data_IF_434945182035
#
_entry.id   IF_434945182035
#
_cell.length_a   1.000
_cell.length_b   1.000
_cell.length_c   1.000
_cell.angle_alpha   90.00
_cell.angle_beta   90.00
_cell.angle_gamma   90.00
#
_symmetry.space_group_name_H-M   'P 1'
#
loop_
_entity.id
_entity.type
_entity.pdbx_description
1 polymer ?
#
# COMPACT_ATOMS: atom_id res chain seq x y z
N UNK A 1 -15.43 28.59 39.92
CA UNK A 1 -15.70 30.06 40.22
C UNK A 1 -14.48 30.45 39.56
N UNK A 2 -15.03 31.46 38.39
CA UNK A 2 -13.96 32.35 38.33
C UNK A 2 -12.61 32.03 37.73
N UNK A 3 -12.93 32.09 36.18
CA UNK A 3 -12.75 34.09 35.09
C UNK A 3 -11.44 34.20 34.83
N UNK A 4 -11.54 34.61 33.39
CA UNK A 4 -9.49 35.50 33.66
C UNK A 4 -9.25 35.10 31.94
N UNK A 5 -10.24 35.72 31.45
CA UNK A 5 -9.41 36.08 29.85
C UNK A 5 -8.71 37.50 29.73
N UNK A 6 -7.60 37.75 29.18
CA UNK A 6 -6.87 38.90 28.97
C UNK A 6 -6.57 38.68 27.53
N UNK A 7 -7.39 39.79 26.64
CA UNK A 7 -6.41 39.91 25.13
C UNK A 7 -5.95 41.02 25.25
N UNK A 8 -4.73 41.64 24.82
CA UNK A 8 -4.51 42.48 24.36
C UNK A 8 -4.14 42.36 22.76
N UNK A 9 -4.77 43.26 22.28
CA UNK A 9 -4.54 43.43 20.28
C UNK A 9 -3.99 45.18 20.33
N UNK A 10 -3.18 45.27 19.15
CA UNK A 10 -2.49 46.73 19.03
C UNK A 10 -1.49 46.90 18.80
N UNK A 11 -0.32 46.97 17.83
CA UNK A 11 -0.44 48.31 16.76
C UNK A 11 -0.43 47.78 15.26
N UNK A 12 -0.90 48.74 15.13
CA UNK A 12 -1.09 48.92 13.42
C UNK A 12 0.18 50.38 12.44
N UNK A 13 0.05 49.63 11.24
CA UNK A 13 -0.10 51.46 10.50
C UNK A 13 0.90 50.75 9.12
N UNK A 14 0.59 50.58 8.20
CA UNK A 14 -0.31 51.58 7.21
C UNK A 14 -0.45 51.05 5.61
N UNK A 15 -1.85 51.57 5.48
CA UNK A 15 -2.26 51.35 3.95
C UNK A 15 -3.63 52.02 3.54
N UNK A 16 -3.75 53.30 3.06
CA UNK A 16 -4.66 54.39 3.17
C UNK A 16 -5.62 53.55 1.88
N UNK A 17 -7.35 53.99 1.52
CA UNK A 17 -7.84 53.24 1.10
C UNK A 17 -8.25 54.43 -0.47
N UNK A 18 -8.89 53.98 -1.65
CA UNK A 18 -9.48 54.48 -2.66
C UNK A 18 -10.78 54.42 -2.14
N UNK A 19 -11.89 55.23 -2.52
CA UNK A 19 -13.23 55.22 -2.81
C UNK A 19 -13.64 54.44 -3.44
N UNK A 20 -15.50 54.12 -3.29
CA UNK A 20 -16.72 53.19 -4.04
C UNK A 20 -17.48 54.13 -4.96
N UNK A 21 -17.62 53.27 -6.24
CA UNK A 21 -18.71 53.69 -6.79
C UNK A 21 -19.78 52.95 -6.65
N UNK A 22 -20.57 53.75 -6.64
CA UNK A 22 -22.65 53.32 -6.20
C UNK A 22 -23.22 53.25 -7.78
N UNK A 23 -23.90 51.97 -7.96
CA UNK A 23 -25.44 51.59 -8.13
C UNK A 23 -25.62 52.46 -9.58
N UNK A 24 -26.17 51.13 -10.73
CA UNK A 24 -27.47 51.65 -11.58
C UNK A 24 -28.32 50.20 -11.33
N UNK A 25 -29.88 50.09 -10.75
CA UNK A 25 -30.34 49.64 -10.93
C UNK A 25 -31.56 50.04 -12.53
N UNK A 26 -31.52 48.54 -13.69
CA UNK A 26 -32.68 48.81 -14.62
C UNK A 26 -33.17 47.31 -14.41
N UNK A 27 -34.37 47.54 -14.03
CA UNK A 27 -35.54 46.37 -14.10
C UNK A 27 -36.78 47.44 -15.45
N UNK A 28 -36.82 46.55 -16.34
CA UNK A 28 -38.18 46.18 -17.00
C UNK A 28 -38.00 44.94 -17.96
N UNK A 29 -38.76 43.87 -17.30
CA UNK A 29 -40.59 43.72 -17.75
C UNK A 29 -40.65 42.84 -18.78
N UNK A 30 -41.34 41.40 -18.49
CA UNK A 30 -42.79 41.21 -18.72
C UNK A 30 -42.71 40.47 -20.47
N UNK A 31 -43.01 39.14 -20.18
CA UNK A 31 -43.93 38.36 -20.88
C UNK A 31 -43.13 37.32 -21.48
N UNK A 32 -43.88 35.72 -22.03
CA UNK A 32 -45.40 35.72 -21.35
C UNK A 32 -45.32 34.27 -21.82
N UNK A 33 -45.86 33.07 -21.21
CA UNK A 33 -46.20 31.78 -21.97
C UNK A 33 -45.63 31.35 -23.09
N UNK A 34 -44.80 29.66 -23.19
CA UNK A 34 -46.06 29.40 -23.09
C UNK A 34 -45.38 27.23 -22.96
N UNK A 35 -46.39 26.65 -22.35
CA UNK A 35 -46.52 25.21 -21.56
C UNK A 35 -46.41 23.91 -22.45
N UNK A 36 -45.56 23.49 -22.38
CA UNK A 36 -45.67 21.72 -22.32
C UNK A 36 -45.57 20.85 -21.46
N UNK A 37 -46.35 20.35 -20.78
CA UNK A 37 -46.55 18.64 -20.01
C UNK A 37 -45.85 17.76 -20.60
N UNK A 38 -45.05 16.94 -19.99
CA UNK A 38 -45.01 15.60 -20.44
C UNK A 38 -44.81 14.79 -19.28
N UNK A 39 -45.55 14.08 -18.96
CA UNK A 39 -45.42 12.71 -17.60
C UNK A 39 -45.18 11.43 -18.50
N UNK A 40 -44.26 10.75 -18.01
CA UNK A 40 -44.26 9.40 -17.59
C UNK A 40 -43.00 8.79 -16.92
N UNK A 41 -43.18 8.53 -15.64
CA UNK A 41 -43.01 6.79 -14.79
C UNK A 41 -41.68 6.65 -15.01
N UNK A 42 -41.48 5.65 -14.91
CA UNK A 42 -41.03 5.12 -13.67
C UNK A 42 -39.90 4.31 -13.40
N UNK A 43 -39.28 4.13 -11.86
CA UNK A 43 -37.98 3.25 -11.78
C UNK A 43 -37.67 3.43 -10.49
N UNK A 44 -38.14 2.75 -9.23
CA UNK A 44 -37.36 2.71 -7.81
C UNK A 44 -36.38 1.33 -7.94
N UNK A 45 -35.66 1.96 -7.67
CA UNK A 45 -34.24 0.96 -6.37
C UNK A 45 -33.73 1.87 -5.20
N UNK A 46 -34.72 1.00 -3.98
CA UNK A 46 -34.14 0.99 -2.61
C UNK A 46 -33.37 0.20 -2.71
N UNK A 47 -32.52 0.85 -1.49
CA UNK A 47 -31.49 0.16 -0.50
C UNK A 47 -31.62 -0.22 0.21
N UNK A 48 -30.46 -1.95 0.18
CA UNK A 48 -31.17 -2.83 1.54
C UNK A 48 -29.69 -2.87 1.97
N UNK A 49 -29.87 -2.02 3.23
CA UNK A 49 -28.33 -2.06 4.01
C UNK A 49 -29.59 -1.37 5.37
N UNK A 50 -30.26 -2.07 5.93
CA UNK A 50 -30.75 -1.90 7.50
C UNK A 50 -31.76 -2.85 8.03
N UNK A 51 -31.22 -4.26 8.42
CA UNK A 51 -32.04 -5.02 9.32
C UNK A 51 -31.12 -6.00 9.48
N UNK A 52 -30.17 -5.54 10.45
CA UNK A 52 -29.56 -6.78 11.57
C UNK A 52 -29.11 -6.02 12.54
N UNK A 53 -29.58 -4.83 13.53
CA UNK A 53 -29.47 -4.74 14.51
C UNK A 53 -30.32 -4.58 15.66
N UNK A 54 -31.16 -5.51 15.78
CA UNK A 54 -31.65 -5.70 17.09
C UNK A 54 -32.11 -7.30 17.67
N UNK A 55 -31.28 -8.00 18.25
CA UNK A 55 -31.44 -9.36 19.79
C UNK A 55 -30.40 -9.65 19.69
N UNK A 56 -30.50 -9.96 20.86
CA UNK A 56 -30.13 -10.81 22.27
C UNK A 56 -29.00 -9.72 23.21
N UNK A 57 -30.10 -9.15 23.91
CA UNK A 57 -30.12 -9.01 25.29
C UNK A 57 -30.45 -10.32 26.52
N UNK A 58 -29.97 -10.42 27.05
CA UNK A 58 -31.11 -11.87 27.87
C UNK A 58 -29.53 -12.80 28.46
N UNK A 59 -29.50 -12.21 29.86
CA UNK A 59 -28.74 -12.91 30.78
C UNK A 59 -29.17 -14.29 31.40
N UNK A 60 -28.35 -15.06 31.53
CA UNK A 60 -27.86 -15.50 33.04
C UNK A 60 -27.28 -17.21 32.89
N UNK A 61 -26.38 -17.27 33.61
CA UNK A 61 -25.91 -18.16 34.60
C UNK A 61 -25.06 -19.43 34.20
N UNK A 62 -23.84 -19.85 34.96
CA UNK A 62 -23.03 -20.61 35.16
C UNK A 62 -23.97 -22.14 35.20
N UNK A 63 -23.03 -23.36 34.70
CA UNK A 63 -23.03 -24.74 35.38
C UNK A 63 -22.21 -25.35 34.39
N UNK A 64 -21.09 -25.89 35.38
CA UNK A 64 -20.09 -27.02 34.70
C UNK A 64 -20.77 -28.22 34.76
N UNK A 65 -20.33 -29.09 33.19
CA UNK A 65 -20.17 -30.54 33.67
C UNK A 65 -19.73 -30.63 32.05
N UNK A 66 -18.49 -31.90 31.84
CA UNK A 66 -18.27 -32.67 31.23
C UNK A 66 -18.89 -33.76 30.48
N UNK A 67 -18.72 -34.17 28.78
CA UNK A 67 -17.76 -35.55 28.66
C UNK A 67 -17.94 -35.55 27.18
N UNK A 68 -17.61 -36.54 26.63
CA UNK A 68 -16.60 -36.72 25.72
C UNK A 68 -17.69 -37.03 24.15
N UNK A 69 -17.09 -37.13 23.08
CA UNK A 69 -17.22 -38.21 21.83
C UNK A 69 -18.42 -37.80 20.87
N UNK A 70 -18.46 -37.28 19.41
CA UNK A 70 -19.49 -37.45 18.39
C UNK A 70 -19.10 -36.56 17.17
N UNK A 71 -18.25 -37.75 16.44
CA UNK A 71 -18.24 -37.25 14.86
C UNK A 71 -19.81 -37.08 14.65
N UNK A 72 -19.65 -35.82 14.07
CA UNK A 72 -20.61 -35.98 13.09
C UNK A 72 -20.43 -34.81 11.73
N UNK A 73 -20.56 -34.88 10.71
CA UNK A 73 -20.04 -33.92 9.42
C UNK A 73 -20.92 -33.29 8.95
N UNK A 74 -21.17 -31.85 9.20
CA UNK A 74 -21.96 -31.15 7.77
C UNK A 74 -21.23 -30.20 7.08
N UNK A 75 -21.51 -30.73 5.99
CA UNK A 75 -20.59 -29.71 4.83
C UNK A 75 -21.19 -28.72 3.93
N UNK A 76 -20.99 -27.90 4.61
CA UNK A 76 -22.17 -26.70 3.55
C UNK A 76 -21.43 -26.25 2.65
N UNK A 77 -22.26 -26.67 1.45
CA UNK A 77 -22.34 -26.82 -0.05
C UNK A 77 -22.63 -24.97 -0.68
N UNK A 78 -21.80 -24.65 -1.33
CA UNK A 78 -21.80 -23.38 -1.99
C UNK A 78 -21.50 -23.45 -3.28
N UNK A 79 -22.85 -23.47 -4.45
CA UNK A 79 -22.83 -23.44 -5.52
C UNK A 79 -21.80 -23.16 -6.77
N UNK A 80 -21.23 -24.23 -7.00
CA UNK A 80 -20.46 -24.17 -8.49
C UNK A 80 -20.88 -23.51 -9.34
N UNK A 81 -21.17 -22.29 -10.14
CA UNK A 81 -21.68 -21.91 -11.34
C UNK A 81 -20.49 -22.36 -12.41
N UNK A 82 -20.63 -23.49 -13.53
CA UNK A 82 -20.08 -24.16 -14.41
C UNK A 82 -19.99 -22.62 -15.53
N UNK A 83 -19.03 -22.31 -15.83
CA UNK A 83 -18.39 -21.65 -16.87
C UNK A 83 -17.84 -22.75 -18.00
N UNK A 84 -19.03 -22.85 -19.16
CA UNK A 84 -18.99 -23.69 -20.13
C UNK A 84 -17.39 -23.05 -21.14
N UNK A 85 -16.61 -23.90 -21.47
CA UNK A 85 -16.36 -24.05 -22.43
C UNK A 85 -16.46 -23.75 -24.04
N UNK A 86 -15.97 -22.32 -24.71
CA UNK A 86 -16.60 -21.91 -26.21
C UNK A 86 -15.85 -22.00 -27.04
N UNK A 87 -15.21 -22.91 -27.40
CA UNK A 87 -14.08 -23.08 -28.52
C UNK A 87 -14.76 -22.17 -29.50
N UNK A 88 -14.24 -21.07 -30.18
CA UNK A 88 -14.58 -20.58 -31.52
C UNK A 88 -13.18 -20.56 -32.24
N UNK A 89 -13.30 -20.93 -33.38
CA UNK A 89 -12.08 -21.26 -34.34
C UNK A 89 -11.55 -19.99 -34.78
N UNK A 90 -10.21 -20.10 -35.28
CA UNK A 90 -10.15 -19.50 -36.17
C UNK A 90 -10.02 -18.00 -36.64
N UNK A 91 -8.80 -17.51 -36.15
CA UNK A 91 -8.27 -16.24 -37.32
C UNK A 91 -7.01 -15.75 -36.80
N UNK A 92 -6.48 -15.73 -38.03
CA UNK A 92 -4.76 -15.41 -38.36
C UNK A 92 -4.74 -14.49 -37.84
N UNK A 93 -4.19 -14.24 -36.69
CA UNK A 93 -3.83 -12.51 -36.59
C UNK A 93 -2.00 -12.33 -36.94
N UNK A 94 -2.01 -12.01 -38.31
CA UNK A 94 -0.75 -11.61 -38.16
C UNK A 94 -0.19 -10.15 -37.20
N UNK A 95 0.51 -10.64 -36.05
CA UNK A 95 1.26 -9.24 -35.77
C UNK A 95 2.20 -8.36 -36.24
N UNK A 96 1.78 -7.33 -37.16
CA UNK A 96 2.94 -6.45 -37.66
C UNK A 96 3.37 -5.77 -36.06
N UNK A 97 4.35 -6.04 -35.87
CA UNK A 97 4.99 -5.33 -34.58
C UNK A 97 5.30 -4.03 -35.01
N UNK A 98 4.66 -3.15 -34.62
CA UNK A 98 5.11 -2.05 -35.22
C UNK A 98 6.11 -1.34 -33.79
N UNK A 99 7.33 -1.46 -34.24
CA UNK A 99 8.20 -0.59 -33.26
C UNK A 99 8.33 0.86 -33.20
N UNK A 100 7.26 1.24 -32.96
CA UNK A 100 7.26 3.10 -32.89
C UNK A 100 6.49 3.53 -32.17
N UNK A 101 6.27 3.13 -30.81
CA UNK A 101 5.97 3.68 -29.61
C UNK A 101 6.75 3.83 -28.02
N UNK A 102 7.35 5.03 -29.13
CA UNK A 102 8.79 5.23 -28.15
C UNK A 102 7.88 6.12 -27.56
N UNK A 103 7.46 5.86 -25.91
CA UNK A 103 7.57 6.71 -24.84
C UNK A 103 8.82 7.09 -24.42
N UNK A 104 9.29 7.83 -24.86
CA UNK A 104 10.29 9.14 -24.80
C UNK A 104 9.29 10.00 -24.08
N UNK A 105 9.17 10.24 -22.61
CA UNK A 105 9.00 11.56 -21.83
C UNK A 105 9.57 12.44 -22.92
N UNK A 106 9.30 13.72 -23.59
CA UNK A 106 10.17 14.58 -24.33
C UNK A 106 10.45 15.64 -22.94
N UNK A 107 12.04 15.22 -23.35
CA UNK A 107 12.81 15.87 -22.41
C UNK A 107 13.14 17.57 -22.88
N UNK A 108 12.23 18.51 -23.44
CA UNK A 108 12.18 19.61 -24.18
C UNK A 108 11.02 20.22 -23.64
N UNK A 109 9.81 19.69 -23.17
CA UNK A 109 8.50 20.44 -22.43
C UNK A 109 8.71 21.39 -21.72
N UNK A 110 9.17 22.45 -21.61
CA UNK A 110 9.12 23.47 -20.86
C UNK A 110 7.66 24.29 -20.23
N UNK A 111 6.85 23.79 -19.39
CA UNK A 111 5.86 23.90 -19.04
C UNK A 111 5.88 25.26 -18.29
N UNK A 112 5.33 26.37 -18.94
CA UNK A 112 4.70 27.44 -18.34
C UNK A 112 4.43 27.41 -16.81
N UNK A 113 4.71 28.36 -15.91
CA UNK A 113 4.18 28.05 -14.45
C UNK A 113 2.34 28.64 -13.89
N UNK A 114 1.97 28.94 -15.50
CA UNK A 114 0.22 28.98 -14.76
C UNK A 114 -0.59 28.85 -15.39
N UNK A 115 -0.81 27.25 -15.28
CA UNK A 115 -1.76 26.08 -15.35
C UNK A 115 -1.54 24.96 -14.23
N UNK A 116 -1.44 25.34 -13.12
CA UNK A 116 -1.30 24.16 -12.79
C UNK A 116 -2.30 24.47 -11.18
N UNK A 117 -4.13 24.78 -12.06
CA UNK A 117 -4.75 23.67 -10.56
C UNK A 117 -4.56 22.61 -10.45
N UNK A 118 -3.92 22.40 -9.51
CA UNK A 118 -3.59 20.80 -8.65
C UNK A 118 -4.35 20.35 -8.03
N UNK A 119 -5.09 19.48 -8.59
CA UNK A 119 -5.51 18.50 -8.48
C UNK A 119 -4.75 18.09 -7.57
N UNK A 120 -4.37 17.98 -6.56
CA UNK A 120 -4.45 17.33 -5.10
C UNK A 120 -4.70 16.31 -5.09
N UNK A 121 -4.59 14.92 -5.93
CA UNK A 121 -4.49 13.40 -6.48
C UNK A 121 -3.94 13.31 -4.68
N UNK A 122 -4.73 12.53 -3.79
CA UNK A 122 -4.93 11.89 -2.85
C UNK A 122 -4.94 10.24 -2.57
N UNK A 123 -3.91 9.92 -2.62
CA UNK A 123 -3.03 8.66 -3.51
C UNK A 123 -3.16 7.31 -2.19
N UNK A 124 -4.36 6.41 -1.91
CA UNK A 124 -4.56 5.38 -1.33
C UNK A 124 -3.51 4.36 -1.61
N UNK A 125 -2.77 3.94 -0.54
CA UNK A 125 -1.54 2.77 -0.96
C UNK A 125 -1.90 1.63 0.31
N UNK A 126 -2.47 0.21 -0.28
CA UNK A 126 -2.53 -0.44 0.46
C UNK A 126 -0.86 -1.35 0.70
N UNK A 127 -0.99 -1.28 1.94
CA UNK A 127 0.27 -1.89 2.96
C UNK A 127 0.15 -3.23 2.95
N UNK A 128 1.80 -4.02 2.13
CA UNK A 128 1.16 -5.30 2.08
C UNK A 128 -0.03 -6.09 1.35
N UNK A 129 -1.05 -5.01 0.92
CA UNK A 129 -2.20 -5.38 0.32
C UNK A 129 -3.21 -4.83 1.98
N UNK A 130 -3.57 -5.80 2.56
CA UNK A 130 -4.70 -5.32 3.43
C UNK A 130 -4.23 -4.77 4.92
N UNK A 131 -2.72 -4.80 5.11
CA UNK A 131 -2.53 -4.12 6.22
C UNK A 131 -1.15 -5.46 6.51
N UNK A 132 -0.56 -4.74 7.55
CA UNK A 132 0.22 -6.29 8.42
C UNK A 132 -0.42 -6.86 9.63
N UNK A 133 -0.15 -8.20 9.62
CA UNK A 133 -0.42 -9.03 10.45
C UNK A 133 0.60 -9.14 11.21
N UNK A 134 -0.35 -8.97 12.88
CA UNK A 134 0.65 -9.67 14.35
C UNK A 134 0.43 -10.60 14.54
N UNK A 135 1.67 -10.67 15.55
CA UNK A 135 1.50 -12.52 16.25
C UNK A 135 0.32 -12.26 16.81
N UNK A 136 -0.60 -13.34 17.16
CA UNK A 136 -1.33 -12.79 18.52
C UNK A 136 -1.05 -14.25 19.20
N UNK A 137 -0.93 -14.14 20.37
CA UNK A 137 -0.84 -14.60 21.60
C UNK A 137 -1.67 -16.20 21.47
N UNK A 138 -1.46 -17.15 21.97
CA UNK A 138 -1.91 -18.46 21.89
C UNK A 138 -3.33 -18.34 22.90
N UNK A 139 -4.32 -18.15 22.38
CA UNK A 139 -5.32 -17.91 22.66
C UNK A 139 -6.40 -17.07 22.41
N UNK A 140 -5.42 -16.12 21.64
CA UNK A 140 -6.22 -14.72 21.83
C UNK A 140 -7.49 -14.57 21.04
N UNK A 141 -8.28 -13.77 20.64
CA UNK A 141 -9.50 -13.53 19.99
C UNK A 141 -8.68 -12.47 18.50
N UNK A 142 -8.58 -12.83 17.46
CA UNK A 142 -8.49 -11.99 16.37
C UNK A 142 -9.39 -11.03 16.58
N UNK A 143 -8.52 -9.71 16.03
CA UNK A 143 -8.64 -8.05 15.99
C UNK A 143 -9.98 -8.21 15.76
N UNK A 144 -11.32 -7.27 15.48
CA UNK A 144 -12.43 -6.88 14.97
C UNK A 144 -12.77 -7.11 13.49
N UNK A 145 -11.61 -6.94 13.14
CA UNK A 145 -11.52 -6.84 11.35
C UNK A 145 -10.31 -8.18 11.11
N UNK A 146 -11.10 -9.24 10.21
CA UNK A 146 -10.37 -10.04 9.55
C UNK A 146 -8.87 -10.23 9.36
N UNK A 147 -7.95 -10.90 9.42
CA UNK A 147 -6.75 -10.70 9.28
C UNK A 147 -6.52 -11.33 7.63
N UNK A 148 -5.79 -11.12 6.73
CA UNK A 148 -5.00 -11.53 5.72
C UNK A 148 -4.20 -11.53 5.73
N UNK A 149 -3.50 -13.26 4.89
CA UNK A 149 -1.86 -12.91 5.35
C UNK A 149 -1.15 -12.11 4.37
N UNK A 150 -0.29 -11.37 4.82
CA UNK A 150 0.46 -10.52 4.62
C UNK A 150 1.12 -9.90 3.52
N UNK A 151 1.34 -9.27 2.11
CA UNK A 151 2.09 -10.13 1.06
C UNK A 151 1.87 -11.07 0.24
N UNK A 152 0.48 -11.13 -0.10
CA UNK A 152 -0.10 -11.96 -0.53
C UNK A 152 -1.01 -11.73 -1.69
N UNK A 153 -1.03 -12.62 -3.12
CA UNK A 153 -2.02 -12.39 -4.27
C UNK A 153 -3.27 -11.35 -3.39
N UNK A 154 -3.58 -12.80 -2.80
CA UNK A 154 -5.19 -12.84 -1.77
C UNK A 154 -5.24 -11.44 -1.17
N UNK A 155 -4.51 -10.84 -0.31
CA UNK A 155 -4.11 -9.29 0.34
C UNK A 155 -4.12 -8.06 -0.77
N UNK A 156 -3.40 -8.45 -1.90
CA UNK A 156 -3.10 -7.29 -2.80
C UNK A 156 -4.64 -7.43 -3.75
N UNK A 157 -4.76 -8.39 -4.73
CA UNK A 157 -6.26 -7.98 -5.02
C UNK A 157 -7.32 -7.99 -4.48
N UNK A 158 -7.36 -8.21 -3.12
CA UNK A 158 -8.60 -7.04 -1.78
C UNK A 158 -8.03 -5.96 -2.05
N UNK A 159 -7.37 -5.29 -1.84
CA UNK A 159 -7.11 -4.25 -1.62
C UNK A 159 -7.20 -3.42 -2.60
N UNK A 160 -6.69 -3.99 -3.96
CA UNK A 160 -7.18 -3.14 -5.26
C UNK A 160 -9.07 -3.21 -5.40
N UNK A 161 -9.49 -4.38 -5.13
CA UNK A 161 -11.09 -4.71 -4.92
C UNK A 161 -12.04 -3.11 -3.83
N UNK A 162 -10.95 -2.83 -3.13
CA UNK A 162 -11.45 -1.75 -1.76
C UNK A 162 -10.70 -0.15 -2.53
N UNK A 163 -10.09 -0.58 -4.10
CA UNK A 163 -10.05 0.84 -4.36
C UNK A 163 -8.98 1.57 -3.75
N UNK A 164 -7.77 0.68 -3.39
CA UNK A 164 -6.41 1.21 -3.20
C UNK A 164 -5.91 1.00 -5.02
N UNK A 165 -5.42 2.60 -5.33
CA UNK A 165 -4.45 3.34 -6.01
C UNK A 165 -3.10 2.43 -6.34
N UNK A 166 -2.47 1.88 -5.01
CA UNK A 166 -1.55 0.93 -5.49
C UNK A 166 -1.62 0.02 -4.23
N UNK A 167 -0.83 -1.27 -4.41
CA UNK A 167 -0.59 -1.77 -3.05
C UNK A 167 1.31 -1.52 -3.02
N UNK A 168 1.53 -1.79 -1.70
CA UNK A 168 3.30 -1.75 -1.53
C UNK A 168 3.08 -3.28 -1.04
N UNK A 169 3.96 -3.62 -1.25
CA UNK A 169 4.92 -4.93 -0.91
C UNK A 169 6.30 -4.74 -0.56
N UNK A 170 7.02 -5.86 0.44
CA UNK A 170 8.17 -5.76 0.55
C UNK A 170 9.02 -6.77 0.01
N UNK A 171 9.95 -6.54 -0.93
CA UNK A 171 10.89 -7.23 -1.81
C UNK A 171 12.59 -7.41 -1.36
N UNK A 172 12.49 -8.98 -1.28
CA UNK A 172 13.80 -9.70 -0.69
C UNK A 172 14.31 -10.27 -1.94
N UNK A 173 15.64 -11.18 -1.90
CA UNK A 173 16.01 -11.75 -2.74
C UNK A 173 16.80 -12.93 -1.90
N UNK A 174 16.15 -14.25 -2.41
CA UNK A 174 16.98 -15.67 -2.23
C UNK A 174 18.25 -15.78 -2.89
N UNK A 175 18.80 -17.05 -2.30
CA UNK A 175 20.20 -17.08 -2.45
C UNK A 175 20.25 -17.71 -3.92
N UNK A 176 19.47 -17.92 -4.52
CA UNK A 176 19.40 -18.23 -5.82
C UNK A 176 19.28 -17.28 -6.88
N UNK A 177 18.82 -16.14 -6.23
CA UNK A 177 18.80 -15.05 -7.35
C UNK A 177 17.33 -14.49 -7.08
N UNK A 178 16.07 -14.75 -6.95
CA UNK A 178 14.87 -14.93 -7.15
C UNK A 178 14.09 -13.91 -6.09
N UNK A 179 13.50 -12.91 -6.67
CA UNK A 179 12.96 -11.38 -5.58
C UNK A 179 11.82 -12.28 -5.33
N UNK A 180 11.68 -12.48 -4.53
CA UNK A 180 10.26 -12.78 -3.01
C UNK A 180 9.71 -12.02 -2.57
N UNK A 181 8.19 -11.93 -2.34
CA UNK A 181 8.02 -10.84 -1.33
C UNK A 181 7.52 -11.23 0.23
N UNK A 182 8.72 -10.70 0.77
CA UNK A 182 8.34 -10.91 2.07
C UNK A 182 9.03 -10.06 3.15
N UNK A 183 8.34 -9.09 4.11
CA UNK A 183 8.77 -8.59 5.18
C UNK A 183 10.11 -8.52 5.75
N UNK A 184 9.77 -9.54 6.46
CA UNK A 184 11.19 -9.60 7.67
C UNK A 184 12.89 -10.50 7.02
N UNK A 185 13.65 -9.59 7.48
CA UNK A 185 14.79 -10.31 6.95
C UNK A 185 15.16 -11.62 7.85
N UNK A 186 14.49 -12.29 8.08
CA UNK A 186 14.42 -13.79 8.94
C UNK A 186 12.92 -14.35 8.83
N UNK A 187 12.79 -15.68 8.13
CA UNK A 187 11.44 -16.88 7.85
C UNK A 187 11.93 -17.83 8.86
N UNK A 188 10.79 -18.14 9.78
CA UNK A 188 11.22 -19.27 10.79
C UNK A 188 9.83 -20.20 10.69
N UNK A 189 9.99 -21.44 10.54
CA UNK A 189 9.36 -23.02 10.58
C UNK A 189 9.37 -22.98 11.62
N UNK A 190 8.90 -24.60 11.19
CA UNK A 190 7.93 -25.55 12.23
C UNK A 190 9.07 -25.68 13.46
N UNK A 191 10.52 -25.94 12.81
CA UNK A 191 11.50 -26.59 13.75
C UNK A 191 12.22 -24.78 14.38
N UNK A 192 11.60 -23.83 14.43
CA UNK A 192 11.97 -22.30 15.33
C UNK A 192 13.20 -22.01 14.80
N UNK A 193 13.64 -22.56 14.09
CA UNK A 193 15.41 -22.25 13.41
C UNK A 193 15.13 -20.76 12.68
N UNK A 194 15.88 -19.94 12.78
CA UNK A 194 15.71 -18.40 12.18
C UNK A 194 16.66 -19.07 10.92
N UNK A 195 15.89 -18.26 9.42
CA UNK A 195 16.78 -18.53 8.50
C UNK A 195 16.85 -17.08 7.82
N UNK A 196 17.97 -16.30 7.25
CA UNK A 196 18.24 -15.18 6.23
C UNK A 196 17.46 -15.43 5.35
N UNK A 197 16.38 -14.78 4.45
CA UNK A 197 16.19 -15.05 2.96
C UNK A 197 17.30 -14.93 1.92
N UNK A 198 18.68 -14.16 2.20
CA UNK A 198 19.51 -14.22 1.23
C UNK A 198 20.23 -14.89 1.63
N UNK A 199 19.77 -16.41 2.79
CA UNK A 199 20.87 -17.66 2.71
C UNK A 199 19.96 -18.74 2.22
N UNK A 200 18.55 -18.58 1.96
CA UNK A 200 17.64 -19.57 1.56
C UNK A 200 17.42 -19.64 -0.13
N UNK A 201 16.73 -20.97 -0.63
CA UNK A 201 16.59 -20.75 -1.98
C UNK A 201 15.21 -20.38 -2.22
N UNK A 202 14.78 -20.33 -3.29
CA UNK A 202 13.07 -20.03 -3.78
C UNK A 202 12.28 -21.17 -2.76
N UNK A 203 13.01 -22.45 -3.05
CA UNK A 203 12.16 -23.81 -2.98
C UNK A 203 11.84 -23.93 -1.61
N UNK A 204 13.37 -23.88 -0.69
CA UNK A 204 13.13 -23.81 0.11
C UNK A 204 12.30 -22.86 1.35
N UNK A 205 12.12 -21.59 0.76
CA UNK A 205 10.81 -20.35 0.62
C UNK A 205 9.58 -20.57 0.75
N UNK A 206 9.08 -21.35 -0.91
CA UNK A 206 8.21 -22.12 -0.52
C UNK A 206 7.32 -23.23 -0.16
N UNK A 207 8.81 -24.02 0.29
CA UNK A 207 8.12 -24.98 1.65
C UNK A 207 7.82 -24.66 3.14
N UNK A 208 8.05 -23.16 3.18
CA UNK A 208 7.22 -22.93 4.22
C UNK A 208 6.10 -21.69 3.81
N UNK A 209 5.08 -21.93 5.19
CA UNK A 209 3.63 -21.35 5.18
C UNK A 209 2.46 -22.44 4.43
N UNK A 210 1.58 -21.61 4.37
CA UNK A 210 0.43 -22.50 3.54
C UNK A 210 0.78 -22.93 2.21
N UNK A 211 0.41 -23.80 1.21
CA UNK A 211 1.07 -24.37 -0.12
C UNK A 211 -0.69 -24.10 -0.53
N UNK A 212 -0.46 -23.92 -2.37
CA UNK A 212 -1.49 -23.81 -3.06
C UNK A 212 -2.07 -25.71 -3.89
N UNK A 213 -0.48 -26.24 -3.59
CA UNK A 213 -1.00 -27.91 -4.16
C UNK A 213 -1.42 -28.51 -2.52
N UNK A 214 -2.46 -29.60 -2.78
CA UNK A 214 -2.54 -29.78 -1.56
C UNK A 214 -1.54 -31.29 -1.33
N UNK A 215 -0.92 -31.48 -2.36
CA UNK A 215 0.38 -32.79 -2.00
C UNK A 215 1.81 -32.11 -1.33
N UNK A 216 1.86 -31.20 -1.73
CA UNK A 216 2.70 -30.35 -0.93
C UNK A 216 2.90 -30.04 0.47
N UNK A 217 3.96 -30.58 1.73
CA UNK A 217 3.88 -30.62 2.84
C UNK A 217 4.10 -29.13 3.17
N UNK A 218 3.20 -28.62 3.66
CA UNK A 218 2.96 -27.33 4.40
C UNK A 218 4.20 -27.35 5.56
N UNK A 219 4.83 -26.62 5.93
CA UNK A 219 5.83 -26.17 7.24
C UNK A 219 4.85 -24.61 8.06
N UNK A 220 4.51 -25.04 9.09
CA UNK A 220 3.91 -23.76 9.74
C UNK A 220 4.78 -22.97 9.96
N UNK A 221 4.16 -21.49 9.36
CA UNK A 221 5.17 -20.53 10.26
C UNK A 221 5.02 -19.88 11.24
N UNK A 222 6.54 -19.87 11.80
CA UNK A 222 6.15 -19.07 12.56
C UNK A 222 7.03 -17.57 12.99
N UNK A 223 6.49 -16.35 13.78
CA UNK A 223 7.14 -15.40 13.46
C UNK A 223 7.43 -14.77 15.25
N UNK A 224 8.42 -14.09 15.15
CA UNK A 224 9.11 -13.06 16.44
C UNK A 224 8.18 -12.35 17.05
N UNK A 225 7.45 -12.50 17.85
CA UNK A 225 6.16 -11.45 18.85
C UNK A 225 7.53 -10.16 19.17
N UNK A 226 6.25 -9.01 19.99
CA UNK A 226 7.18 -8.09 20.17
C UNK A 226 7.85 -8.54 21.59
N UNK A 227 7.55 -9.10 22.34
CA UNK A 227 7.81 -9.46 23.79
C UNK A 227 9.55 -10.52 23.74
N UNK A 228 9.76 -10.97 22.53
CA UNK A 228 10.72 -11.97 22.46
C UNK A 228 10.60 -13.03 21.46
N UNK A 229 9.18 -13.85 21.77
CA UNK A 229 8.81 -14.92 22.19
C UNK A 229 8.36 -15.54 20.40
N UNK A 230 8.98 -16.81 19.99
CA UNK A 230 8.57 -17.11 18.59
C UNK A 230 7.11 -18.07 18.81
N UNK A 231 6.31 -17.49 18.01
CA UNK A 231 5.05 -18.27 18.31
C UNK A 231 4.28 -18.33 16.93
N UNK A 232 3.33 -19.04 16.49
CA UNK A 232 2.55 -19.97 15.21
C UNK A 232 2.38 -18.68 14.46
N UNK A 233 2.44 -18.55 13.45
CA UNK A 233 2.07 -16.77 13.24
C UNK A 233 1.01 -17.24 11.97
N UNK A 234 -0.48 -17.27 12.38
CA UNK A 234 -1.52 -17.80 11.65
C UNK A 234 -2.31 -16.20 11.12
N UNK A 235 -3.20 -16.24 10.41
CA UNK A 235 -4.40 -15.31 9.97
C UNK A 235 -5.61 -16.16 9.31
N UNK A 236 -6.82 -15.34 9.56
CA UNK A 236 -8.16 -15.82 9.03
C UNK A 236 -8.13 -16.67 7.87
N UNK A 237 -7.55 -15.55 7.14
CA UNK A 237 -7.72 -15.97 5.45
C UNK A 237 -5.80 -16.09 5.09
N UNK A 238 -5.69 -17.63 5.46
CA UNK A 238 -4.47 -18.02 4.70
C UNK A 238 -4.27 -17.53 3.24
N UNK A 239 -2.89 -17.44 2.28
CA UNK A 239 -2.42 -17.84 1.35
C UNK A 239 -0.98 -18.13 1.07
N UNK A 240 -0.34 -18.44 0.01
CA UNK A 240 0.79 -19.29 -0.18
C UNK A 240 1.71 -17.76 -0.36
N UNK A 241 2.96 -18.02 -0.18
CA UNK A 241 3.84 -16.75 -0.24
C UNK A 241 4.31 -16.55 -1.61
N UNK A 242 4.43 -15.86 -2.19
CA UNK A 242 4.28 -15.32 -3.48
C UNK A 242 5.33 -14.67 -4.22
N UNK A 243 6.55 -14.69 -5.21
CA UNK A 243 7.11 -13.79 -5.94
C UNK A 243 7.09 -12.91 -6.68
N UNK A 244 8.18 -11.91 -6.56
CA UNK A 244 7.16 -10.39 -7.70
C UNK A 244 6.84 -10.80 -9.19
N UNK A 245 7.34 -11.75 -9.83
CA UNK A 245 6.98 -12.53 -10.56
C UNK A 245 5.46 -12.76 -10.89
N UNK A 246 4.85 -13.85 -9.85
CA UNK A 246 3.49 -13.70 -9.98
C UNK A 246 3.15 -12.63 -9.11
N UNK A 247 3.37 -11.59 -8.87
CA UNK A 247 2.70 -10.35 -8.23
C UNK A 247 2.21 -9.44 -9.57
N UNK A 248 3.23 -9.52 -10.62
CA UNK A 248 2.91 -9.16 -11.80
C UNK A 248 2.32 -9.16 -12.80
N UNK A 249 1.70 -10.95 -12.70
CA UNK A 249 0.90 -11.83 -13.47
C UNK A 249 -0.50 -11.94 -12.56
N UNK A 250 -0.64 -11.83 -11.20
CA UNK A 250 -1.61 -12.28 -10.84
C UNK A 250 -2.53 -10.82 -10.61
N UNK A 251 -1.76 -9.98 -9.85
CA UNK A 251 -2.48 -8.30 -8.97
C UNK A 251 -3.44 -7.80 -10.23
N UNK A 252 -4.31 -7.43 -9.93
CA UNK A 252 -5.39 -6.45 -10.98
C UNK A 252 -4.47 -5.76 -11.63
N UNK A 253 -4.25 -5.79 -13.32
CA UNK A 253 -3.47 -5.21 -14.16
C UNK A 253 -3.44 -3.45 -13.83
N UNK A 254 -4.70 -2.83 -13.35
CA UNK A 254 -4.73 -1.41 -13.20
C UNK A 254 -4.72 -1.04 -11.88
N UNK A 255 -4.03 -1.79 -10.82
CA UNK A 255 -3.48 -1.31 -9.36
C UNK A 255 -2.11 -0.73 -9.61
N UNK A 256 -0.98 -0.15 -9.39
CA UNK A 256 -0.02 0.28 -9.03
C UNK A 256 0.66 -0.66 -7.91
N UNK A 257 2.39 -0.28 -8.70
CA UNK A 257 2.68 -1.27 -7.06
C UNK A 257 3.41 0.18 -7.07
N UNK A 258 3.62 -0.28 -5.58
CA UNK A 258 5.03 -0.11 -4.56
C UNK A 258 5.84 -0.69 -4.48
N UNK A 259 7.29 -0.97 -5.02
CA UNK A 259 7.81 -1.87 -4.56
C UNK A 259 9.44 -1.59 -3.45
N UNK A 260 8.70 -2.27 -2.44
CA UNK A 260 9.82 -1.79 -1.12
C UNK A 260 11.24 -2.89 -1.17
N UNK A 261 12.00 -2.37 -1.93
CA UNK A 261 13.43 -2.73 -1.53
C UNK A 261 14.06 -2.91 0.06
N UNK A 262 13.96 -4.15 0.45
CA UNK A 262 14.20 -4.96 1.84
C UNK A 262 15.61 -4.81 2.05
N UNK A 263 16.37 -4.01 3.03
CA UNK A 263 17.81 -4.68 3.16
C UNK A 263 17.67 -4.69 4.90
N UNK A 264 18.24 -5.07 5.60
CA UNK A 264 18.95 -5.48 6.62
C UNK A 264 19.61 -4.30 7.57
N UNK A 265 18.07 -3.61 8.73
CA UNK A 265 18.61 -2.66 9.78
C UNK A 265 20.41 -2.62 10.20
N UNK A 266 21.06 -3.52 10.35
CA UNK A 266 22.47 -3.77 10.97
C UNK A 266 23.46 -3.13 10.15
N UNK A 267 23.59 -2.96 9.59
CA UNK A 267 23.97 -2.14 8.66
C UNK A 267 25.21 -2.99 7.97
N UNK A 268 25.27 -4.26 7.86
CA UNK A 268 25.72 -5.31 7.35
C UNK A 268 25.70 -5.26 6.19
N UNK A 269 24.59 -4.76 5.21
CA UNK A 269 24.25 -5.08 3.75
C UNK A 269 25.62 -4.32 2.95
N UNK A 270 26.24 -5.52 2.09
CA UNK A 270 27.62 -4.63 1.13
C UNK A 270 27.22 -3.92 0.06
N UNK A 271 27.73 -3.28 -0.84
CA UNK A 271 27.54 -2.59 -1.98
C UNK A 271 27.21 -3.36 -2.64
N UNK A 272 27.61 -4.81 -3.23
CA UNK A 272 27.90 -5.80 -3.53
C UNK A 272 26.42 -6.65 -3.55
N UNK A 273 26.12 -6.80 -2.10
CA UNK A 273 24.81 -7.23 -2.02
C UNK A 273 23.52 -6.27 -2.56
N UNK A 274 23.74 -4.83 -2.53
CA UNK A 274 22.76 -3.70 -2.89
C UNK A 274 22.47 -4.20 -4.37
N UNK A 275 23.54 -4.69 -5.26
CA UNK A 275 23.88 -4.61 -6.15
C UNK A 275 22.84 -5.86 -6.84
N UNK A 276 22.54 -6.83 -6.30
CA UNK A 276 22.77 -8.25 -6.43
C UNK A 276 20.84 -8.18 -6.19
N UNK A 277 20.52 -7.55 -5.19
CA UNK A 277 19.21 -7.15 -5.15
C UNK A 277 18.16 -6.52 -6.25
N UNK A 278 19.09 -5.35 -6.05
CA UNK A 278 18.22 -4.53 -6.92
C UNK A 278 18.31 -4.74 -8.62
N UNK A 279 19.87 -5.67 -8.80
CA UNK A 279 19.56 -5.94 -10.34
C UNK A 279 18.28 -7.33 -10.63
N UNK A 280 18.26 -7.88 -9.85
CA UNK A 280 17.63 -8.80 -9.92
C UNK A 280 16.34 -8.24 -9.75
N UNK A 281 15.72 -7.68 -9.21
CA UNK A 281 14.17 -7.36 -8.98
C UNK A 281 13.98 -6.07 -10.38
N UNK A 282 15.31 -5.43 -10.69
CA UNK A 282 15.18 -4.88 -11.89
C UNK A 282 15.06 -5.47 -13.05
N UNK A 283 15.64 -6.47 -13.21
CA UNK A 283 15.08 -7.66 -14.58
C UNK A 283 13.60 -7.91 -14.44
N UNK A 284 13.07 -8.08 -12.79
CA UNK A 284 11.72 -9.04 -13.47
C UNK A 284 10.39 -7.32 -13.85
N UNK A 285 11.39 -6.20 -13.15
CA UNK A 285 10.81 -5.06 -13.68
C UNK A 285 10.79 -5.03 -15.22
N UNK A 286 11.49 -4.92 -15.68
CA UNK A 286 11.88 -4.53 -17.20
C UNK A 286 10.80 -5.78 -18.20
N UNK A 287 10.77 -6.77 -17.93
CA UNK A 287 9.94 -8.12 -18.09
C UNK A 287 8.51 -8.27 -18.27
N UNK A 288 8.66 -7.97 -16.90
CA UNK A 288 6.96 -7.93 -16.64
C UNK A 288 5.78 -6.88 -16.03
N UNK A 289 6.39 -5.41 -16.45
CA UNK A 289 5.74 -4.59 -15.66
C UNK A 289 4.72 -3.99 -16.93
N UNK A 290 4.43 -4.33 -18.01
CA UNK A 290 3.73 -4.33 -19.39
C UNK A 290 3.09 -3.36 -18.74
N UNK A 291 3.70 -1.86 -18.57
CA UNK A 291 2.81 -0.42 -18.40
C UNK A 291 2.14 -0.56 -17.47
N UNK A 292 2.30 -1.23 -16.26
CA UNK A 292 1.49 -1.19 -14.93
C UNK A 292 2.42 0.51 -14.14
N UNK A 293 1.90 0.34 -13.05
CA UNK A 293 2.04 1.95 -12.97
C UNK A 293 3.26 1.43 -11.52
N UNK A 294 4.40 2.09 -11.44
CA UNK A 294 5.49 1.53 -10.75
C UNK A 294 6.06 2.65 -9.92
N UNK A 295 6.39 2.45 -8.45
CA UNK A 295 7.68 3.33 -7.67
C UNK A 295 8.31 2.37 -6.89
N UNK A 296 9.41 2.85 -6.43
CA UNK A 296 10.23 2.25 -5.79
C UNK A 296 10.15 2.76 -4.93
N UNK A 297 10.15 2.01 -3.03
CA UNK A 297 10.91 2.91 -2.00
C UNK A 297 12.22 1.72 -1.35
N UNK A 298 12.91 2.42 -0.64
CA UNK A 298 13.46 1.97 0.56
C UNK A 298 14.33 3.05 1.62
N UNK A 299 14.19 2.39 2.87
CA UNK A 299 14.64 2.65 3.57
C UNK A 299 16.59 2.89 3.60
N UNK A 300 17.44 2.20 2.83
CA UNK A 300 18.73 2.36 2.80
C UNK A 300 19.04 3.20 1.53
N UNK A 301 19.55 4.01 1.97
CA UNK A 301 19.99 5.53 1.32
C UNK A 301 21.02 5.18 0.12
N UNK A 302 22.19 4.06 0.35
CA UNK A 302 22.93 4.11 -1.09
C UNK A 302 21.69 3.10 -2.27
N UNK A 303 21.08 2.41 -1.43
CA UNK A 303 20.00 1.43 -2.34
C UNK A 303 19.15 2.65 -3.02
N UNK A 304 18.30 4.00 -2.53
CA UNK A 304 17.74 4.55 -3.23
C UNK A 304 18.36 5.16 -4.40
N UNK A 305 20.01 5.96 -4.18
CA UNK A 305 21.02 5.87 -4.97
C UNK A 305 21.13 5.13 -6.13
N UNK A 306 21.39 4.02 -6.12
CA UNK A 306 21.84 2.62 -7.13
C UNK A 306 20.34 2.59 -7.91
N UNK A 307 19.01 2.50 -7.30
CA UNK A 307 18.10 2.12 -8.04
C UNK A 307 18.00 3.21 -9.13
N UNK A 308 17.59 4.78 -8.43
CA UNK A 308 17.64 5.98 -9.46
C UNK A 308 18.08 5.75 -10.83
N UNK A 309 19.76 5.58 -10.73
CA UNK A 309 20.58 5.70 -11.70
C UNK A 309 20.87 4.06 -12.51
N UNK A 310 20.35 3.14 -12.28
CA UNK A 310 19.90 2.16 -12.77
C UNK A 310 18.41 2.14 -13.67
N UNK A 311 16.98 2.69 -12.70
CA UNK A 311 16.22 2.84 -13.56
C UNK A 311 15.65 4.29 -13.61
N UNK A 312 15.82 5.13 -14.32
CA UNK A 312 15.22 6.58 -14.81
C UNK A 312 13.44 6.71 -14.75
N UNK A 313 13.43 5.37 -15.48
CA UNK A 313 11.47 5.09 -15.58
C UNK A 313 10.83 5.25 -14.73
N UNK A 314 11.11 5.20 -13.16
CA UNK A 314 10.26 4.93 -12.66
C UNK A 314 10.22 5.75 -11.35
N UNK A 315 9.33 6.63 -10.64
CA UNK A 315 9.92 7.50 -9.77
C UNK A 315 10.84 6.07 -8.45
N UNK A 316 11.05 7.02 -7.60
CA UNK A 316 12.03 6.32 -6.24
C UNK A 316 11.93 7.25 -5.41
N UNK A 317 11.49 6.44 -3.85
CA UNK A 317 10.95 7.48 -3.11
C UNK A 317 12.19 6.91 -1.41
N UNK A 318 12.24 8.03 -1.05
CA UNK A 318 13.76 7.39 0.21
C UNK A 318 12.05 6.91 1.65
N UNK A 319 12.50 6.21 2.25
CA UNK A 319 11.88 5.53 3.45
C UNK A 319 12.21 6.04 4.91
N UNK A 320 11.79 6.97 5.60
CA UNK A 320 12.07 7.45 7.16
C UNK A 320 11.27 7.04 8.08
N UNK A 321 11.59 7.15 9.06
CA UNK A 321 10.66 7.62 10.57
C UNK A 321 11.38 8.85 10.81
N UNK A 322 11.26 9.63 9.58
CA UNK A 322 11.77 11.30 10.48
C UNK A 322 11.53 11.53 12.14
N UNK A 323 12.85 10.57 12.39
CA UNK A 323 13.33 11.28 13.85
C UNK A 323 12.49 10.24 14.60
N UNK A 324 11.49 9.89 14.52
CA UNK A 324 10.68 8.73 15.54
C UNK A 324 11.48 7.35 15.96
N UNK A 325 12.63 7.26 15.47
CA UNK A 325 13.80 6.35 15.80
C UNK A 325 14.78 6.75 15.25
N UNK A 326 15.88 6.74 15.87
CA UNK A 326 17.69 6.62 16.05
C UNK A 326 18.12 5.44 14.96
N UNK A 327 18.65 5.80 13.87
CA UNK A 327 19.52 4.50 13.29
C UNK A 327 21.23 5.18 13.29
N UNK A 328 21.95 3.94 13.15
CA UNK A 328 23.37 4.12 12.78
C UNK A 328 23.71 5.05 11.54
N UNK A 329 23.00 5.35 10.66
CA UNK A 329 23.34 5.84 9.68
C UNK A 329 22.54 7.30 9.97
N UNK A 330 23.10 8.94 10.15
CA UNK A 330 22.19 9.47 9.89
C UNK A 330 21.04 10.22 8.63
N UNK A 331 21.87 9.75 7.83
CA UNK A 331 20.83 10.44 6.55
C UNK A 331 19.62 9.46 6.96
N UNK A 332 19.24 8.51 7.48
CA UNK A 332 17.60 8.21 7.89
C UNK A 332 16.91 8.96 9.34
N UNK A 333 17.72 9.77 10.04
CA UNK A 333 17.47 9.95 11.37
C UNK A 333 16.48 11.30 11.34
N UNK A 334 16.17 11.81 10.17
CA UNK A 334 14.76 13.27 9.91
C UNK A 334 14.46 13.48 8.91
N UNK A 335 13.49 14.27 8.87
CA UNK A 335 12.60 14.66 7.28
C UNK A 335 13.85 15.61 6.36
N UNK A 336 14.70 15.98 7.10
CA UNK A 336 15.82 16.84 6.62
C UNK A 336 16.85 16.41 5.94
N UNK A 337 17.09 15.21 6.55
CA UNK A 337 18.12 14.66 6.35
C UNK A 337 17.33 13.50 5.00
N UNK A 338 16.24 13.26 5.31
CA UNK A 338 15.18 12.33 3.64
C UNK A 338 15.20 13.53 2.26
N UNK A 339 14.98 14.90 2.99
CA UNK A 339 15.02 15.42 1.63
C UNK A 339 16.56 15.44 1.08
N UNK A 340 18.01 15.75 1.69
CA UNK A 340 19.16 15.67 1.49
C UNK A 340 19.26 14.40 0.19
N UNK A 341 18.85 13.41 1.03
CA UNK A 341 19.13 11.97 0.36
C UNK A 341 18.29 12.14 -0.64
N UNK A 342 17.03 12.57 -0.60
CA UNK A 342 16.32 13.24 -2.41
C UNK A 342 17.35 13.75 -3.48
N UNK A 343 17.52 14.83 -2.89
CA UNK A 343 18.32 15.92 -3.80
C UNK A 343 19.48 15.57 -4.35
N UNK A 344 20.27 14.53 -3.60
CA UNK A 344 21.52 13.89 -3.84
C UNK A 344 21.17 12.61 -5.37
N UNK A 345 19.80 12.26 -5.06
CA UNK A 345 19.90 11.40 -6.13
C UNK A 345 18.92 11.53 -7.06
N UNK A 346 18.54 12.91 -6.88
CA UNK A 346 17.09 13.25 -7.83
C UNK A 346 15.85 12.29 -7.73
N UNK A 347 15.66 12.33 -6.36
CA UNK A 347 14.21 11.54 -6.29
C UNK A 347 13.44 11.85 -6.18
N UNK A 348 12.13 11.29 -6.14
CA UNK A 348 10.38 11.82 -6.37
C UNK A 348 9.76 12.52 -5.03
N UNK A 349 10.28 11.61 -4.06
CA UNK A 349 8.98 11.80 -2.92
C UNK A 349 9.83 11.22 -1.66
N UNK A 350 9.31 11.30 -0.62
CA UNK A 350 9.58 10.97 0.52
C UNK A 350 8.37 10.12 1.08
N UNK A 351 8.50 8.98 1.84
CA UNK A 351 7.69 8.18 2.47
C UNK A 351 7.64 8.32 4.05
N UNK A 352 7.08 8.77 4.85
CA UNK A 352 7.28 8.99 6.22
C UNK A 352 6.62 8.17 7.87
N UNK A 353 6.60 7.82 8.39
CA UNK A 353 6.32 7.50 9.38
C UNK A 353 5.47 8.32 10.11
N UNK A 354 3.83 8.25 10.41
CA UNK A 354 2.95 9.06 10.66
C UNK A 354 3.80 10.18 11.87
N UNK A 355 3.96 9.75 12.79
CA UNK A 355 4.30 10.03 13.88
C UNK A 355 5.11 11.48 13.94
N UNK A 356 6.21 10.83 13.18
CA UNK A 356 6.99 12.20 12.71
C UNK A 356 6.51 13.19 12.31
N UNK A 357 5.16 13.17 11.55
CA UNK A 357 4.11 14.07 10.92
C UNK A 357 3.42 14.37 11.52
N UNK A 358 2.76 13.95 12.64
CA UNK A 358 2.04 14.45 13.63
C UNK A 358 2.57 14.94 14.86
N UNK A 359 4.10 14.68 15.06
CA UNK A 359 4.96 15.82 15.75
C UNK A 359 5.12 16.59 15.54
N UNK A 360 5.67 16.99 14.03
CA UNK A 360 5.74 18.49 13.09
C UNK A 360 5.10 18.49 12.07
N UNK A 361 3.67 18.63 11.79
CA UNK A 361 3.01 18.81 10.81
C UNK A 361 3.95 19.78 9.68
N UNK A 362 4.30 21.06 10.23
CA UNK A 362 5.18 21.57 8.80
C UNK A 362 5.88 20.71 7.99
N UNK A 363 6.47 19.50 8.62
CA UNK A 363 7.47 18.65 7.84
C UNK A 363 6.95 19.05 6.62
N UNK A 364 5.74 18.05 6.31
CA UNK A 364 4.78 18.19 5.11
C UNK A 364 4.94 19.31 3.94
N UNK A 365 4.69 20.56 4.83
CA UNK A 365 4.92 21.77 3.97
C UNK A 365 6.54 21.93 3.57
N UNK A 366 7.31 21.67 4.53
CA UNK A 366 8.68 21.50 3.54
C UNK A 366 9.13 20.60 2.97
N UNK A 367 8.93 19.39 2.88
CA UNK A 367 8.90 18.66 1.83
C UNK A 367 8.37 18.60 0.67
N UNK A 368 6.62 19.13 0.51
CA UNK A 368 5.99 19.94 -0.69
C UNK A 368 7.10 20.83 -1.27
N UNK A 369 7.68 21.82 -0.50
CA UNK A 369 8.09 23.17 -0.79
C UNK A 369 9.76 22.77 -1.84
N UNK A 370 10.00 21.73 -1.49
CA UNK A 370 10.81 21.39 -2.33
C UNK A 370 10.60 20.56 -3.53
N UNK A 371 9.27 20.95 -3.86
CA UNK A 371 8.90 19.80 -5.18
C UNK A 371 9.02 18.36 -4.95
N UNK A 372 8.88 17.61 -3.70
CA UNK A 372 8.70 16.07 -3.40
C UNK A 372 7.59 15.88 -3.54
N UNK A 373 6.96 14.76 -4.14
CA UNK A 373 6.18 13.92 -3.39
C UNK A 373 6.15 13.54 -1.90
N UNK A 374 4.91 13.54 -0.94
CA UNK A 374 5.38 13.11 0.27
C UNK A 374 4.48 12.32 0.65
N UNK A 375 4.07 10.76 1.12
CA UNK A 375 3.57 9.61 1.55
C UNK A 375 3.74 9.60 2.81
N UNK A 376 2.51 9.30 3.44
CA UNK A 376 2.80 8.20 4.79
C UNK A 376 2.67 6.99 5.54
N UNK A 377 3.20 6.56 6.31
CA UNK A 377 2.83 4.78 7.07
C UNK A 377 2.46 4.81 8.39
N UNK A 378 2.25 4.12 8.99
CA UNK A 378 1.93 3.73 10.33
C UNK A 378 0.77 3.86 10.96
N UNK A 379 0.77 3.57 12.09
CA UNK A 379 -0.62 3.62 13.15
C UNK A 379 -0.51 4.74 13.92
N UNK A 380 -2.15 5.57 13.59
CA UNK A 380 -2.26 6.86 14.74
C UNK A 380 -2.47 6.52 16.10
N UNK A 381 -2.03 5.32 16.62
CA UNK A 381 -2.29 5.03 17.90
C UNK A 381 -1.96 6.38 19.05
#
# INVERSE_FOLDING_TARGET
MQGGIHGVALLSCTCAPKSPVTTRVQQSARSSVDQSVFFSSSGSHFSLLDEAIVKLSGERSCKKRSSEFGSKKSRLQYPMAMIGNEAAAGSSWNVVMDHSQNLALRADYQMSPETFETSSMFVVVGHRGCGKNKVLPQGSTPETRLSIRENTITSFNLASKNEADFVEFDVQVTKDGIPIIFHDDVIVAEDQIPRHIREITLEEFRGMGPQTESTKVSKSLYRKAVDGSIALWTTDVEDSMCILAEAFAEVQPSTGFNIELKFGDDGSTTVEELHRVIDAVLQDVRQLANGRMIYFSSFHPDAVQILRKKMSLYPVFFLTNGGSQTYNDPRRNSIEAAIEVCREGNLQGIVSEVKAVLQHPASVALVKSQGLFFFTYGELK
#
